data_IF_359992850365
#
_entry.id   IF_359992850365
#
_cell.length_a   1.000
_cell.length_b   1.000
_cell.length_c   1.000
_cell.angle_alpha   90.00
_cell.angle_beta   90.00
_cell.angle_gamma   90.00
#
_symmetry.space_group_name_H-M   'P 1'
#
loop_
_entity.id
_entity.type
_entity.pdbx_description
1 polymer ?
#
# COMPACT_ATOMS: atom_id res chain seq x y z
N UNK A 1 46.25 -4.45 25.68
CA UNK A 1 44.86 -4.59 26.01
C UNK A 1 44.68 -3.46 25.52
N UNK A 2 44.71 -2.08 24.67
CA UNK A 2 43.97 -1.04 23.94
C UNK A 2 43.58 -1.51 22.81
N UNK A 3 43.79 -2.34 21.97
CA UNK A 3 43.53 -2.69 20.76
C UNK A 3 42.30 -3.24 20.44
N UNK A 4 41.91 -3.65 21.63
CA UNK A 4 40.73 -4.51 21.39
C UNK A 4 39.55 -3.70 21.61
N UNK A 5 39.27 -2.33 22.34
CA UNK A 5 38.27 -1.83 22.37
C UNK A 5 38.21 -0.85 21.48
N UNK A 6 38.99 -1.05 20.05
CA UNK A 6 38.40 -0.54 18.76
C UNK A 6 37.93 -0.74 17.88
N UNK A 7 37.86 -2.28 18.18
CA UNK A 7 37.03 -3.25 17.18
C UNK A 7 35.35 -3.18 17.66
N UNK A 8 34.71 -3.15 19.04
CA UNK A 8 33.50 -3.19 19.51
C UNK A 8 32.45 -1.67 18.41
N UNK A 9 33.30 -0.75 18.57
CA UNK A 9 32.12 0.38 17.93
C UNK A 9 32.66 0.37 16.35
N UNK A 10 33.57 -0.48 15.27
CA UNK A 10 33.79 -0.60 14.41
C UNK A 10 32.48 -1.60 13.58
N UNK A 11 32.21 -3.01 14.36
CA UNK A 11 31.41 -3.37 14.32
C UNK A 11 29.81 -3.33 14.43
N UNK A 12 29.69 -2.44 14.99
CA UNK A 12 28.33 -1.54 15.35
C UNK A 12 27.89 -0.85 14.28
N UNK A 13 28.85 -0.40 13.82
CA UNK A 13 28.37 0.76 12.48
C UNK A 13 28.21 -0.26 11.41
N UNK A 14 29.08 -1.76 10.85
CA UNK A 14 28.69 -2.40 9.93
C UNK A 14 27.08 -3.01 10.20
N UNK A 15 26.10 -2.82 11.53
CA UNK A 15 24.99 -3.15 11.69
C UNK A 15 23.90 -2.31 11.48
N UNK A 16 24.45 -1.07 10.77
CA UNK A 16 23.27 -0.11 10.52
C UNK A 16 22.96 -0.55 8.51
N UNK A 17 21.92 -1.77 8.40
CA UNK A 17 20.95 -1.96 7.69
C UNK A 17 20.26 -0.66 7.18
N UNK A 18 21.01 0.10 5.93
CA UNK A 18 20.03 1.03 5.86
C UNK A 18 18.62 0.38 5.06
N UNK A 19 17.36 -0.26 5.52
CA UNK A 19 16.21 -0.31 4.95
C UNK A 19 15.98 0.41 3.91
N UNK A 20 15.25 0.24 2.26
CA UNK A 20 15.19 0.37 1.30
C UNK A 20 13.55 1.35 1.02
N UNK A 21 13.70 2.43 0.93
CA UNK A 21 12.51 3.14 0.95
C UNK A 21 11.97 3.28 -0.36
N UNK A 22 10.48 2.75 -0.57
CA UNK A 22 10.04 2.59 -1.49
C UNK A 22 9.49 4.46 -2.18
N UNK A 23 9.44 4.39 -3.29
CA UNK A 23 8.70 5.71 -4.00
C UNK A 23 7.66 6.02 -3.75
N UNK A 24 7.37 7.29 -3.50
CA UNK A 24 5.77 8.01 -3.02
C UNK A 24 4.66 7.48 -4.17
N UNK A 25 3.51 6.75 -4.06
CA UNK A 25 2.49 6.99 -4.73
C UNK A 25 2.62 7.67 -5.78
N UNK A 26 2.32 7.52 -6.83
CA UNK A 26 1.61 8.61 -7.83
C UNK A 26 0.17 8.01 -8.62
N UNK A 27 -0.61 8.95 -8.50
CA UNK A 27 -2.50 8.26 -8.70
C UNK A 27 -2.40 8.06 -10.42
N UNK A 28 -2.95 6.78 -10.37
CA UNK A 28 -3.18 6.07 -11.64
C UNK A 28 -4.18 6.81 -12.31
N UNK A 29 -4.11 7.30 -13.36
CA UNK A 29 -5.14 7.87 -14.19
C UNK A 29 -6.14 7.34 -14.56
N UNK A 30 -6.19 5.93 -14.91
CA UNK A 30 -7.05 4.89 -15.07
C UNK A 30 -8.26 4.80 -14.26
N UNK A 31 -7.86 4.65 -12.89
CA UNK A 31 -8.26 4.41 -11.55
C UNK A 31 -9.15 5.47 -11.20
N UNK A 32 -8.28 6.83 -11.29
CA UNK A 32 -9.51 8.02 -11.15
C UNK A 32 -10.38 8.46 -12.29
N UNK A 33 -9.94 8.07 -13.87
CA UNK A 33 -11.08 8.03 -14.66
C UNK A 33 -12.29 7.26 -14.28
N UNK A 34 -12.13 5.79 -13.67
CA UNK A 34 -13.09 5.76 -13.33
C UNK A 34 -13.88 5.59 -12.52
N UNK A 35 -13.60 6.54 -11.34
CA UNK A 35 -13.93 6.99 -10.54
C UNK A 35 -14.86 8.48 -10.91
N UNK A 36 -14.64 8.69 -11.91
CA UNK A 36 -15.13 10.08 -12.68
C UNK A 36 -16.57 9.42 -13.44
N UNK A 37 -17.98 9.44 -12.67
CA UNK A 37 -19.10 8.80 -13.32
C UNK A 37 -20.12 10.18 -13.53
N UNK A 38 -21.05 9.73 -14.23
CA UNK A 38 -22.37 10.61 -14.78
C UNK A 38 -23.88 10.47 -14.19
N UNK A 39 -24.55 10.83 -13.17
CA UNK A 39 -24.04 11.49 -12.60
C UNK A 39 -22.94 11.31 -11.70
N UNK A 40 -22.14 12.42 -11.00
CA UNK A 40 -21.25 12.59 -10.36
C UNK A 40 -21.68 11.42 -8.56
N UNK A 41 -20.56 10.57 -8.99
CA UNK A 41 -20.80 10.13 -6.98
C UNK A 41 -20.56 11.13 -5.93
N UNK A 42 -21.26 10.68 -4.83
CA UNK A 42 -20.85 11.02 -3.74
C UNK A 42 -19.54 11.32 -2.80
N UNK A 43 -18.72 12.05 -2.69
CA UNK A 43 -18.14 12.26 -1.71
C UNK A 43 -18.00 11.68 -0.65
N UNK A 44 -16.71 11.10 -0.38
CA UNK A 44 -16.23 10.23 0.97
C UNK A 44 -15.04 11.34 1.98
N UNK A 45 -15.24 11.33 3.07
CA UNK A 45 -14.54 11.35 4.25
C UNK A 45 -12.84 10.90 4.27
N UNK A 46 -11.64 11.73 4.54
CA UNK A 46 -10.70 11.09 5.13
C UNK A 46 -10.58 9.80 4.99
N UNK A 47 -10.09 8.67 4.25
CA UNK A 47 -10.09 7.32 4.49
C UNK A 47 -9.23 6.82 5.81
N UNK A 48 -9.79 5.87 6.74
CA UNK A 48 -8.83 5.29 7.25
C UNK A 48 -8.19 3.96 7.28
N UNK A 49 -6.55 3.88 7.35
CA UNK A 49 -6.31 2.50 6.78
C UNK A 49 -5.49 1.82 8.25
N UNK A 50 -5.66 1.08 8.78
CA UNK A 50 -4.93 0.15 9.54
C UNK A 50 -4.22 -1.35 9.08
N UNK A 51 -3.59 -1.70 9.51
CA UNK A 51 -3.32 -3.61 9.36
C UNK A 51 -3.65 -3.92 10.44
N UNK A 52 -3.80 -5.35 10.22
CA UNK A 52 -3.78 -6.74 10.94
C UNK A 52 -2.42 -6.80 11.74
N UNK A 53 -2.16 -7.42 12.32
CA UNK A 53 -0.81 -7.77 13.01
C UNK A 53 0.10 -8.61 12.34
N UNK A 54 1.41 -7.87 12.22
CA UNK A 54 2.17 -8.60 11.42
C UNK A 54 1.70 -7.78 10.02
N UNK A 55 0.80 -7.10 9.11
CA UNK A 55 0.69 -6.45 7.97
C UNK A 55 1.28 -5.47 7.73
N UNK A 56 1.00 -4.34 8.74
CA UNK A 56 1.88 -3.47 8.70
C UNK A 56 3.38 -2.90 8.24
N UNK A 57 3.75 -4.26 8.19
CA UNK A 57 5.44 -4.10 7.77
C UNK A 57 5.59 -4.89 6.19
N UNK A 58 6.82 -4.08 5.61
CA UNK A 58 7.19 -4.96 4.43
C UNK A 58 8.75 -5.31 4.48
N UNK A 59 9.04 -6.66 4.06
CA UNK A 59 10.19 -7.20 4.34
C UNK A 59 10.59 -7.86 3.18
N UNK A 60 11.91 -7.75 2.16
CA UNK A 60 12.33 -8.18 1.13
C UNK A 60 13.71 -8.96 1.07
N UNK A 61 13.79 -10.49 1.61
CA UNK A 61 15.33 -10.65 2.07
C UNK A 61 15.68 -9.89 3.22
N UNK A 62 15.12 -10.32 4.50
CA UNK A 62 15.62 -9.71 5.37
C UNK A 62 15.81 -8.30 5.59
N UNK A 63 15.33 -7.32 4.60
CA UNK A 63 15.89 -5.76 4.38
C UNK A 63 14.53 -5.53 4.50
N UNK A 64 14.70 -4.59 5.69
CA UNK A 64 12.92 -3.22 5.44
C UNK A 64 12.94 -2.96 4.58
N UNK A 65 11.32 -2.94 4.23
CA UNK A 65 10.98 -1.80 2.91
C UNK A 65 10.47 -0.71 4.13
N UNK A 66 10.96 0.73 4.03
CA UNK A 66 10.05 1.94 4.42
C UNK A 66 9.45 2.32 3.25
N UNK A 67 8.20 3.10 3.97
CA UNK A 67 7.44 3.81 3.39
C UNK A 67 8.14 5.67 3.61
N UNK A 68 7.76 6.38 2.62
CA UNK A 68 7.67 7.58 2.48
C UNK A 68 6.67 8.39 3.50
N UNK A 69 6.03 7.60 3.58
CA UNK A 69 4.90 8.52 4.42
C UNK A 69 4.69 7.69 5.89
N UNK A 70 5.73 7.38 6.59
CA UNK A 70 6.15 6.79 7.74
C UNK A 70 5.77 5.61 7.97
N UNK A 71 4.55 4.66 7.26
CA UNK A 71 4.36 3.25 7.44
C UNK A 71 3.37 2.46 6.27
N UNK A 72 3.34 1.49 6.12
CA UNK A 72 2.83 0.91 4.89
C UNK A 72 1.30 1.42 5.16
N UNK A 73 0.81 0.99 6.09
CA UNK A 73 -1.11 1.39 6.01
C UNK A 73 -1.12 3.12 5.73
N UNK A 74 -0.09 3.73 6.30
CA UNK A 74 -0.12 5.46 5.51
C UNK A 74 0.62 5.68 4.45
N UNK A 75 1.32 4.67 3.43
CA UNK A 75 1.16 4.64 1.86
C UNK A 75 -0.20 4.46 1.50
N UNK A 76 -1.03 3.34 1.90
CA UNK A 76 -1.77 2.85 1.15
C UNK A 76 -3.17 3.96 1.20
N UNK A 77 -2.78 5.05 2.70
CA UNK A 77 -4.14 5.82 2.51
C UNK A 77 -3.71 6.81 2.15
N UNK A 78 -2.42 7.77 1.86
CA UNK A 78 -2.14 8.50 0.89
C UNK A 78 -2.19 8.20 -0.51
N UNK A 79 -2.36 6.53 -1.32
CA UNK A 79 -2.76 6.52 -2.38
C UNK A 79 -4.46 6.93 -2.53
N UNK A 80 -4.87 6.34 -1.92
CA UNK A 80 -6.93 6.49 -1.64
C UNK A 80 -7.26 7.48 -1.50
N UNK A 81 -6.18 8.51 -0.33
CA UNK A 81 -6.58 9.86 -0.77
C UNK A 81 -6.43 10.71 -2.00
N UNK A 82 -5.12 10.68 -2.29
CA UNK A 82 -4.98 11.14 -3.62
C UNK A 82 -5.75 11.01 -5.01
N UNK A 83 -5.74 9.74 -5.44
CA UNK A 83 -6.88 8.95 -6.14
C UNK A 83 -8.30 9.43 -6.25
N UNK A 84 -8.80 9.53 -4.88
CA UNK A 84 -10.56 10.19 -4.08
C UNK A 84 -9.91 11.69 -4.61
N UNK A 85 -9.22 12.75 -4.30
CA UNK A 85 -9.34 13.80 -4.54
C UNK A 85 -9.12 14.10 -6.16
N UNK A 86 -7.85 13.59 -7.07
CA UNK A 86 -7.98 13.75 -8.13
C UNK A 86 -9.42 13.47 -8.91
N UNK A 87 -10.20 12.47 -8.09
CA UNK A 87 -11.57 12.10 -8.85
C UNK A 87 -12.94 12.99 -8.46
N UNK A 88 -12.36 13.87 -7.28
CA UNK A 88 -13.32 14.94 -6.99
C UNK A 88 -14.33 14.30 -6.05
N UNK A 89 -13.51 13.28 -5.41
CA UNK A 89 -14.43 12.86 -4.21
C UNK A 89 -14.09 12.78 -2.63
N UNK A 90 -13.01 13.55 -2.62
CA UNK A 90 -12.86 13.58 -0.64
C UNK A 90 -13.45 14.88 -0.55
N UNK A 91 -14.36 14.82 0.65
CA UNK A 91 -14.60 15.82 1.61
C UNK A 91 -14.25 15.47 2.61
N UNK A 92 -13.63 16.06 3.55
CA UNK A 92 -13.83 16.42 4.86
C UNK A 92 -14.70 16.07 5.95
N UNK A 93 -15.62 16.90 5.15
CA UNK A 93 -17.20 17.31 5.94
C UNK A 93 -18.07 15.77 5.22
N UNK A 94 -18.00 14.72 4.83
CA UNK A 94 -18.84 14.09 4.08
C UNK A 94 -18.97 13.65 5.08
N UNK A 95 -20.24 12.63 5.28
CA UNK A 95 -20.58 12.08 6.54
C UNK A 95 -20.40 9.95 6.00
N UNK A 96 -19.94 9.89 4.47
CA UNK A 96 -19.46 8.65 4.03
C UNK A 96 -18.28 8.60 4.65
N UNK A 97 -17.82 7.31 5.25
CA UNK A 97 -16.07 7.32 5.71
C UNK A 97 -15.72 5.24 5.21
N UNK A 98 -15.17 6.08 4.36
CA UNK A 98 -14.03 4.88 3.96
C UNK A 98 -13.04 3.94 5.36
N UNK A 99 -13.21 2.83 5.85
CA UNK A 99 -12.30 2.13 6.53
C UNK A 99 -11.94 1.21 5.77
N UNK A 100 -10.24 0.81 5.72
CA UNK A 100 -9.56 -0.22 5.29
C UNK A 100 -8.82 -1.09 6.35
N UNK A 101 -8.97 -1.87 6.30
CA UNK A 101 -7.57 -3.05 7.49
C UNK A 101 -6.92 -3.37 6.11
N UNK A 102 -5.33 -3.41 5.89
CA UNK A 102 -4.33 -4.70 5.30
C UNK A 102 -4.44 -5.94 6.65
N UNK A 103 -4.91 -7.13 5.71
CA UNK A 103 -4.81 -8.45 6.07
C UNK A 103 -4.13 -9.50 5.36
N UNK A 104 -3.47 -8.70 4.37
CA UNK A 104 -2.21 -9.38 3.80
C UNK A 104 -1.34 -8.32 3.08
N UNK A 105 0.25 -8.38 3.63
CA UNK A 105 0.87 -7.55 2.85
C UNK A 105 1.90 -8.33 2.55
N UNK A 106 2.49 -8.85 1.75
CA UNK A 106 3.75 -9.58 1.00
C UNK A 106 4.30 -8.94 -0.19
N UNK A 107 5.64 -8.86 -0.23
CA UNK A 107 6.89 -8.80 -1.23
C UNK A 107 8.02 -10.01 -1.01
N UNK A 108 8.22 -10.78 -1.81
CA UNK A 108 9.15 -11.69 -2.09
C UNK A 108 9.85 -11.35 -3.73
N UNK A 109 11.18 -11.90 -3.07
CA UNK A 109 12.26 -11.13 -4.17
C UNK A 109 13.17 -13.01 -3.89
N UNK A 110 12.56 -14.18 -5.12
CA UNK A 110 13.06 -15.34 -5.35
C UNK A 110 14.27 -14.68 -6.23
N UNK A 111 14.75 -16.19 -6.69
CA UNK A 111 16.20 -15.92 -7.42
C UNK A 111 16.05 -15.35 -9.21
N UNK A 112 14.89 -15.96 -9.84
CA UNK A 112 14.42 -15.60 -10.63
C UNK A 112 13.29 -14.97 -10.84
N UNK A 113 12.33 -15.25 -10.25
CA UNK A 113 10.80 -14.91 -10.35
C UNK A 113 10.81 -13.90 -8.62
N UNK A 114 10.14 -12.76 -8.69
CA UNK A 114 9.90 -11.88 -7.23
C UNK A 114 8.09 -12.50 -7.70
N UNK A 115 7.36 -12.28 -5.92
CA UNK A 115 6.01 -12.18 -6.10
C UNK A 115 5.42 -11.36 -5.15
N UNK A 116 4.21 -10.69 -5.65
CA UNK A 116 4.03 -10.15 -4.76
C UNK A 116 2.23 -10.32 -4.33
N UNK A 117 2.02 -10.50 -2.71
CA UNK A 117 -0.12 -10.53 -2.58
C UNK A 117 0.12 -9.04 -1.79
N UNK A 118 -0.91 -8.63 -1.97
CA UNK A 118 -1.71 -7.39 -0.97
C UNK A 118 -3.38 -7.69 -0.94
N UNK A 119 -3.68 -7.84 0.11
CA UNK A 119 -5.34 -7.32 0.51
C UNK A 119 -5.93 -6.73 1.57
N UNK A 120 -6.90 -6.22 1.11
CA UNK A 120 -7.48 -5.10 2.30
C UNK A 120 -9.29 -5.57 2.56
N UNK A 121 -9.35 -5.76 3.48
CA UNK A 121 -10.98 -5.26 3.88
C UNK A 121 -10.98 -4.06 3.75
N UNK A 122 -12.72 -3.79 2.68
CA UNK A 122 -12.92 -2.22 2.48
C UNK A 122 -14.43 -1.85 3.35
N UNK A 123 -14.23 -1.48 3.80
CA UNK A 123 -16.02 -0.95 5.00
C UNK A 123 -16.12 0.20 4.71
N UNK A 124 -16.96 0.52 3.49
CA UNK A 124 -17.39 1.72 3.82
C UNK A 124 -18.77 2.30 4.45
N UNK A 125 -19.09 3.29 5.32
CA UNK A 125 -20.13 3.58 6.43
C UNK A 125 -20.67 4.70 5.66
N UNK A 126 -21.96 5.23 5.97
CA UNK A 126 -22.71 6.60 5.29
C UNK A 126 -23.71 6.48 7.16
N UNK A 127 -22.55 7.37 7.93
CA UNK A 127 -22.93 7.68 9.41
C UNK A 127 -22.67 6.36 9.63
N UNK A 128 -23.62 5.42 10.47
CA UNK A 128 -22.93 3.74 11.29
C UNK A 128 -23.71 3.00 10.44
N UNK A 129 -23.89 3.30 9.42
CA UNK A 129 -24.67 1.96 8.56
C UNK A 129 -23.53 1.16 7.48
N UNK A 130 -23.48 0.26 7.31
CA UNK A 130 -22.63 -0.26 6.86
C UNK A 130 -22.94 -0.61 5.20
N UNK A 131 -22.66 0.20 4.12
CA UNK A 131 -23.37 0.45 2.68
C UNK A 131 -22.74 -0.66 1.88
N UNK A 132 -20.85 -0.62 2.20
CA UNK A 132 -20.18 -2.01 1.56
C UNK A 132 -19.21 -2.42 2.53
N UNK A 133 -19.06 -4.13 2.26
CA UNK A 133 -18.04 -4.83 2.54
C UNK A 133 -17.16 -5.60 2.15
N UNK A 134 -16.34 -5.56 1.76
CA UNK A 134 -15.49 -6.82 1.26
C UNK A 134 -14.08 -6.52 1.21
N UNK A 135 -13.25 -7.75 0.96
CA UNK A 135 -12.01 -8.11 0.61
C UNK A 135 -11.73 -8.08 -0.77
N UNK A 136 -10.79 -7.26 -0.97
CA UNK A 136 -9.77 -7.04 -2.24
C UNK A 136 -8.82 -8.05 -2.41
N UNK A 137 -8.49 -8.63 -2.86
CA UNK A 137 -6.57 -9.36 -2.89
C UNK A 137 -6.08 -9.06 -4.16
N UNK A 138 -4.95 -8.75 -4.61
CA UNK A 138 -4.08 -8.74 -5.93
C UNK A 138 -2.98 -9.12 -5.40
N UNK A 139 -2.26 -9.84 -7.11
CA UNK A 139 -0.96 -10.56 -6.43
C UNK A 139 -0.31 -10.54 -8.21
N UNK A 140 0.27 -10.38 -7.85
CA UNK A 140 1.94 -9.88 -9.01
C UNK A 140 2.90 -10.87 -9.24
N UNK A 141 3.59 -11.16 -10.38
CA UNK A 141 5.10 -11.10 -10.77
C UNK A 141 5.68 -10.30 -11.44
N UNK A 142 7.04 -10.20 -11.04
CA UNK A 142 8.37 -9.59 -11.83
C UNK A 142 9.42 -10.08 -11.76
N UNK A 143 10.13 -10.13 -13.12
CA UNK A 143 11.53 -10.25 -12.92
C UNK A 143 12.35 -9.98 -11.58
N UNK A 144 13.29 -10.98 -11.27
CA UNK A 144 13.78 -10.78 -10.25
C UNK A 144 15.39 -11.79 -10.42
N UNK A 145 16.21 -11.59 -9.27
CA UNK A 145 17.60 -11.96 -9.25
C UNK A 145 18.10 -13.02 -8.48
N UNK A 146 19.32 -13.35 -8.32
CA UNK A 146 19.70 -13.89 -7.46
C UNK A 146 20.60 -13.17 -6.89
N UNK A 147 20.92 -12.44 -7.23
CA UNK A 147 21.76 -10.62 -6.58
C UNK A 147 20.93 -9.93 -6.05
N UNK A 148 20.88 -9.75 -4.41
CA UNK A 148 20.13 -9.13 -3.78
C UNK A 148 20.00 -7.67 -4.33
N UNK A 149 20.99 -6.96 -4.36
CA UNK A 149 21.31 -5.54 -5.15
C UNK A 149 20.33 -5.24 -6.07
N UNK A 150 19.48 -6.49 -7.02
CA UNK A 150 18.90 -6.24 -7.98
C UNK A 150 17.37 -6.60 -7.61
N UNK A 151 17.44 -7.68 -6.86
CA UNK A 151 16.26 -8.15 -6.85
C UNK A 151 15.88 -6.95 -5.33
N UNK A 152 16.44 -6.91 -4.20
CA UNK A 152 15.67 -5.80 -3.29
C UNK A 152 14.97 -4.88 -4.00
N UNK A 153 15.39 -3.84 -5.12
CA UNK A 153 15.05 -2.85 -6.01
C UNK A 153 13.74 -3.53 -6.71
N UNK A 154 14.01 -4.32 -7.04
CA UNK A 154 12.97 -4.76 -7.89
C UNK A 154 11.38 -4.95 -7.35
N UNK A 155 11.74 -5.69 -6.23
CA UNK A 155 10.71 -6.50 -5.36
C UNK A 155 9.77 -4.70 -4.68
N UNK A 156 10.28 -3.72 -4.23
CA UNK A 156 10.46 -2.50 -3.64
C UNK A 156 9.42 -2.08 -4.80
N UNK A 157 10.32 -1.29 -5.85
CA UNK A 157 9.56 -0.65 -7.02
C UNK A 157 8.14 -1.63 -7.76
N UNK A 158 7.87 -3.02 -6.96
CA UNK A 158 6.64 -3.74 -7.79
C UNK A 158 5.57 -3.02 -6.77
N UNK A 159 5.86 -2.71 -5.59
CA UNK A 159 4.84 -2.15 -4.29
C UNK A 159 3.35 -1.32 -4.97
N UNK A 160 4.17 -0.23 -5.33
CA UNK A 160 3.24 0.69 -5.90
C UNK A 160 2.28 0.17 -7.12
N UNK A 161 2.50 -0.19 -7.96
CA UNK A 161 1.90 -1.07 -8.87
C UNK A 161 0.56 -2.29 -8.46
N UNK A 162 1.30 -3.04 -7.32
CA UNK A 162 0.56 -4.05 -6.37
C UNK A 162 -1.06 -3.19 -5.98
N UNK A 163 -0.18 -1.83 -5.18
CA UNK A 163 -1.35 -1.32 -4.35
C UNK A 163 -1.93 -0.83 -5.44
N UNK A 164 -1.94 0.30 -6.83
CA UNK A 164 -2.64 0.58 -7.63
C UNK A 164 -3.35 -0.58 -8.11
N UNK A 165 -3.38 -1.70 -8.22
CA UNK A 165 -4.00 -2.94 -9.05
C UNK A 165 -4.94 -3.21 -7.66
N UNK A 166 -4.52 -3.43 -6.24
CA UNK A 166 -5.76 -3.44 -5.48
C UNK A 166 -7.06 -2.08 -5.28
N UNK A 167 -6.24 -0.63 -5.98
CA UNK A 167 -7.46 0.43 -5.39
C UNK A 167 -8.09 -0.06 -7.17
N UNK A 168 -7.16 -0.63 -8.38
CA UNK A 168 -8.38 -0.61 -9.19
C UNK A 168 -9.33 -1.57 -8.94
N UNK A 169 -9.18 -3.09 -8.22
CA UNK A 169 -9.93 -3.65 -7.75
C UNK A 169 -11.18 -3.41 -6.90
N UNK A 170 -10.78 -2.40 -6.23
CA UNK A 170 -11.83 -2.14 -5.74
C UNK A 170 -13.17 -1.04 -6.16
N UNK A 171 -12.30 -0.05 -7.14
CA UNK A 171 -12.84 1.23 -8.05
C UNK A 171 -13.40 0.61 -9.25
N UNK A 172 -12.94 -0.94 -9.30
CA UNK A 172 -14.28 -1.70 -10.38
C UNK A 172 -15.57 -3.22 -9.54
N UNK A 173 -15.59 -2.61 -8.73
CA UNK A 173 -16.54 -3.27 -7.73
C UNK A 173 -17.53 -2.83 -8.30
N UNK A 174 -19.17 -3.46 -8.70
CA UNK A 174 -20.24 -2.83 -9.18
C UNK A 174 -20.71 -2.25 -8.01
N UNK A 175 -20.49 -3.16 -6.60
CA UNK A 175 -21.28 -2.92 -5.53
C UNK A 175 -20.53 -1.51 -4.84
N UNK A 176 -19.04 -1.80 -4.82
CA UNK A 176 -18.41 -0.36 -3.95
C UNK A 176 -19.16 0.96 -4.72
N UNK A 177 -19.31 1.14 -6.16
CA UNK A 177 -19.48 2.04 -7.01
C UNK A 177 -20.87 2.01 -6.45
N UNK A 178 -22.09 1.38 -6.84
CA UNK A 178 -23.52 1.39 -6.46
C UNK A 178 -23.48 2.02 -5.07
N UNK A 179 -22.44 1.62 -3.89
CA UNK A 179 -22.44 2.72 -2.35
C UNK A 179 -21.92 4.02 -2.73
N UNK A 180 -21.26 4.36 -3.36
CA UNK A 180 -20.81 5.56 -3.47
C UNK A 180 -22.09 6.43 -4.55
N UNK A 181 -23.14 5.94 -5.48
CA UNK A 181 -24.17 6.42 -5.86
C UNK A 181 -25.24 6.87 -5.08
#
# INVERSE_FOLDING_TARGET
MKKSLLLIPMLALLLQGCGMTMTRYEPSYENVQKLKQTPPLHAISNPQVTAESGEGSLVVRANPVRSPSGSIPAHIQDAITEELRKAGLLDPLAQRQLKVLVVKNQLSAGMGTGDGKLAARFTLLNGNEVIYDATKEVSSQWSSSFFGFIAIPNAVNAYNPLVRDLLKALYSDPQFIQALK
#
